data_IF_027926904109
#
_entry.id   IF_027926904109
#
_cell.length_a   1.000
_cell.length_b   1.000
_cell.length_c   1.000
_cell.angle_alpha   90.00
_cell.angle_beta   90.00
_cell.angle_gamma   90.00
#
_symmetry.space_group_name_H-M   'P 1'
#
loop_
_entity.id
_entity.type
_entity.pdbx_description
1 polymer ?
#
# COMPACT_ATOMS: atom_id res chain seq x y z
N UNK A 1 9.60 12.00 25.72
CA UNK A 1 10.22 10.47 25.81
C UNK A 1 9.09 9.53 25.65
N UNK A 2 7.89 9.56 25.50
CA UNK A 2 7.14 8.13 25.53
C UNK A 2 6.88 8.02 23.80
N UNK A 3 7.37 7.84 23.41
CA UNK A 3 6.70 7.49 22.40
C UNK A 3 7.99 6.76 21.98
N UNK A 4 8.94 6.42 22.31
CA UNK A 4 10.28 5.64 21.62
C UNK A 4 10.44 4.01 22.29
N UNK A 5 9.39 4.01 23.19
CA UNK A 5 9.70 2.74 24.08
C UNK A 5 8.31 1.93 23.52
N UNK A 6 7.53 2.16 22.91
CA UNK A 6 6.36 0.96 22.51
C UNK A 6 6.90 0.68 20.78
N UNK A 7 8.46 0.98 20.45
CA UNK A 7 8.57 0.43 19.27
C UNK A 7 9.57 -0.62 19.42
N UNK A 8 10.76 -0.27 20.66
CA UNK A 8 11.60 -1.19 20.91
C UNK A 8 10.76 -3.00 21.51
N UNK A 9 9.77 -3.08 21.78
CA UNK A 9 9.11 -3.69 22.74
C UNK A 9 8.23 -4.49 21.13
N UNK A 10 8.08 -4.16 20.08
CA UNK A 10 7.36 -4.86 19.01
C UNK A 10 8.92 -5.74 18.42
N UNK A 11 10.04 -4.25 18.23
CA UNK A 11 11.18 -5.29 17.90
C UNK A 11 11.47 -6.51 18.02
N UNK A 12 11.59 -6.48 19.13
CA UNK A 12 12.41 -7.67 20.34
C UNK A 12 11.29 -9.09 20.37
N UNK A 13 10.04 -9.03 20.12
CA UNK A 13 9.25 -9.92 20.40
C UNK A 13 8.64 -10.76 18.86
N UNK A 14 8.72 -9.92 17.91
CA UNK A 14 8.23 -11.09 16.96
C UNK A 14 8.93 -10.71 15.30
N UNK A 15 10.23 -11.08 15.62
CA UNK A 15 11.29 -10.89 14.14
C UNK A 15 10.66 -10.32 13.05
N UNK A 16 10.86 -9.06 13.48
CA UNK A 16 10.19 -7.92 11.94
C UNK A 16 11.13 -7.34 11.51
N UNK A 17 11.47 -7.25 10.35
CA UNK A 17 12.69 -6.63 9.14
C UNK A 17 12.56 -5.29 9.83
N UNK A 18 14.37 -4.63 9.56
CA UNK A 18 14.17 -3.03 9.23
C UNK A 18 12.83 -2.18 8.85
N UNK A 19 12.52 -3.13 7.34
CA UNK A 19 11.87 -2.19 6.52
C UNK A 19 10.54 -2.20 6.89
N UNK A 20 10.30 -3.68 7.65
CA UNK A 20 8.54 -3.40 8.40
C UNK A 20 8.57 -2.59 9.46
N UNK A 21 9.23 -2.20 10.10
CA UNK A 21 9.58 -1.61 11.58
C UNK A 21 9.02 -0.27 11.06
N UNK A 22 9.86 0.42 9.91
CA UNK A 22 9.80 1.62 9.39
C UNK A 22 8.22 1.82 8.82
N UNK A 23 7.62 0.67 8.29
CA UNK A 23 6.17 0.65 8.09
C UNK A 23 5.26 0.91 9.07
N UNK A 24 5.62 0.29 10.24
CA UNK A 24 5.11 0.24 11.07
C UNK A 24 4.70 1.65 12.16
N UNK A 25 5.81 2.29 12.42
CA UNK A 25 5.71 3.59 13.02
C UNK A 25 5.54 4.81 11.80
N UNK A 26 5.57 4.39 10.71
CA UNK A 26 4.90 5.70 9.57
C UNK A 26 3.50 5.18 9.63
N UNK A 27 2.85 4.04 9.95
CA UNK A 27 1.51 3.55 10.22
C UNK A 27 0.48 4.21 11.50
N UNK A 28 1.87 4.23 12.43
CA UNK A 28 1.26 4.29 14.04
C UNK A 28 1.46 6.02 14.34
N UNK A 29 2.22 6.49 13.29
CA UNK A 29 1.94 8.25 13.17
C UNK A 29 0.90 8.58 12.45
N UNK A 30 1.20 8.23 10.88
CA UNK A 30 0.05 9.28 10.02
C UNK A 30 -1.16 8.08 9.73
N UNK A 31 -1.36 6.75 9.74
CA UNK A 31 -2.09 6.25 9.51
C UNK A 31 -3.15 6.18 9.72
N UNK A 32 -4.50 5.79 9.35
CA UNK A 32 -4.52 5.26 7.91
C UNK A 32 -3.87 5.84 6.89
N UNK A 33 -3.27 5.22 6.25
CA UNK A 33 -2.97 5.29 4.74
C UNK A 33 -2.80 4.60 3.62
N UNK A 34 -2.94 4.92 2.54
CA UNK A 34 -3.31 4.13 0.95
C UNK A 34 -1.50 3.81 0.66
N UNK A 35 -1.53 3.03 -0.20
CA UNK A 35 -0.13 1.93 -0.66
C UNK A 35 0.48 3.24 -1.35
N UNK A 36 0.11 4.14 -2.05
CA UNK A 36 0.50 5.31 -2.68
C UNK A 36 1.09 6.43 -2.10
N UNK A 37 0.38 6.55 -0.93
CA UNK A 37 0.75 7.87 0.03
C UNK A 37 1.94 7.01 1.29
N UNK A 38 1.42 5.62 1.51
CA UNK A 38 2.81 5.02 1.60
C UNK A 38 4.46 5.18 1.03
N UNK A 39 3.85 5.20 0.02
CA UNK A 39 5.04 5.35 -1.14
C UNK A 39 5.63 6.37 -1.12
N UNK A 40 5.15 7.73 -1.27
CA UNK A 40 5.41 9.16 -1.22
C UNK A 40 6.06 9.29 0.23
N UNK A 41 5.57 8.79 1.14
CA UNK A 41 5.56 9.39 2.68
C UNK A 41 7.45 8.61 3.35
N UNK A 42 7.83 7.46 2.29
CA UNK A 42 9.29 6.21 2.69
C UNK A 42 9.86 7.40 1.31
N UNK A 43 9.41 8.26 0.15
CA UNK A 43 10.10 9.05 -0.28
C UNK A 43 10.69 8.20 -1.65
N UNK A 44 9.71 7.32 -2.27
CA UNK A 44 9.90 6.75 -3.39
C UNK A 44 10.01 7.61 -4.59
N UNK A 45 10.61 7.04 -5.73
CA UNK A 45 10.57 8.39 -6.68
C UNK A 45 8.95 7.26 -7.59
N UNK A 46 7.99 8.73 -8.16
CA UNK A 46 7.11 7.93 -9.35
C UNK A 46 8.27 7.85 -10.38
N UNK A 47 7.67 6.95 -11.13
CA UNK A 47 8.03 6.56 -12.80
C UNK A 47 6.98 6.12 -13.89
N UNK A 48 7.27 6.81 -14.89
CA UNK A 48 5.93 6.02 -16.23
C UNK A 48 5.63 4.87 -16.46
N UNK A 49 4.50 4.55 -15.82
CA UNK A 49 3.80 2.81 -16.19
C UNK A 49 3.04 3.17 -17.41
N UNK A 50 3.24 2.49 -18.30
CA UNK A 50 2.33 1.74 -19.19
C UNK A 50 1.32 0.74 -19.28
N UNK A 51 0.00 1.03 -18.33
CA UNK A 51 -0.55 -0.04 -18.08
C UNK A 51 -1.85 -0.40 -19.71
N UNK A 52 -2.06 -1.63 -20.01
CA UNK A 52 -2.54 -2.11 -20.98
C UNK A 52 -4.00 -2.50 -20.34
N UNK A 53 -4.56 -1.58 -20.66
CA UNK A 53 -6.24 -1.82 -20.23
C UNK A 53 -6.85 -2.52 -21.78
N UNK A 54 -7.49 -3.61 -20.67
CA UNK A 54 -8.35 -4.67 -21.73
C UNK A 54 -9.38 -3.27 -22.41
N UNK A 55 -9.56 -4.07 -24.02
CA UNK A 55 -10.67 -3.05 -24.61
C UNK A 55 -11.82 -4.41 -24.67
N UNK A 56 -13.08 -3.51 -23.82
CA UNK A 56 -13.90 -4.45 -23.74
C UNK A 56 -15.08 -4.47 -24.99
N UNK A 57 -15.22 -6.40 -25.76
CA UNK A 57 -15.93 -6.71 -26.99
C UNK A 57 -17.20 -6.61 -27.08
N UNK A 58 -18.03 -5.61 -27.62
CA UNK A 58 -18.81 -5.71 -28.12
C UNK A 58 -19.24 -6.45 -29.63
N UNK A 59 -19.25 -8.17 -29.09
CA UNK A 59 -19.45 -9.23 -30.35
C UNK A 59 -18.26 -9.80 -31.77
N UNK A 60 -17.39 -8.83 -32.07
CA UNK A 60 -16.74 -9.57 -32.93
C UNK A 60 -14.93 -9.39 -32.92
N UNK A 61 -14.47 -10.32 -31.87
CA UNK A 61 -13.42 -10.45 -31.68
C UNK A 61 -11.82 -9.55 -31.96
N UNK A 62 -11.65 -8.73 -31.50
CA UNK A 62 -10.24 -7.92 -31.74
C UNK A 62 -9.72 -7.73 -30.08
N UNK A 63 -8.33 -8.53 -29.50
CA UNK A 63 -7.57 -7.52 -28.28
C UNK A 63 -7.04 -6.70 -28.54
N UNK A 64 -6.76 -5.10 -29.13
CA UNK A 64 -5.79 -4.90 -29.28
C UNK A 64 -5.89 -3.88 -27.73
N UNK A 65 -4.70 -4.15 -26.72
CA UNK A 65 -4.56 -3.61 -25.39
C UNK A 65 -4.41 -1.94 -25.78
N UNK A 66 -5.25 -0.70 -24.71
CA UNK A 66 -4.72 0.34 -24.68
C UNK A 66 -3.52 0.71 -23.96
N UNK A 67 -2.76 1.12 -24.46
CA UNK A 67 -1.64 1.94 -23.75
C UNK A 67 -2.33 2.85 -23.22
N UNK A 68 -2.02 2.97 -21.32
CA UNK A 68 -2.89 3.88 -20.73
C UNK A 68 -1.53 4.59 -19.96
N UNK A 69 -0.73 5.87 -20.22
CA UNK A 69 0.26 6.34 -19.31
C UNK A 69 -0.38 6.82 -18.12
N UNK A 70 0.25 6.04 -16.93
CA UNK A 70 -0.20 6.21 -15.83
C UNK A 70 1.12 6.61 -14.70
N UNK A 71 1.38 7.07 -13.65
CA UNK A 71 2.49 6.48 -12.40
C UNK A 71 2.49 5.89 -11.91
N UNK A 72 3.35 5.36 -11.77
CA UNK A 72 3.56 4.40 -10.26
C UNK A 72 4.92 4.92 -9.57
N UNK A 73 4.84 3.96 -8.15
CA UNK A 73 5.89 3.97 -7.67
C UNK A 73 6.60 2.77 -7.68
N UNK A 74 8.28 2.77 -7.79
CA UNK A 74 9.37 1.89 -8.09
C UNK A 74 9.04 0.84 -7.04
N UNK A 75 9.08 0.71 -5.60
CA UNK A 75 9.05 0.21 -4.67
C UNK A 75 7.33 -0.33 -3.91
N UNK A 76 6.57 -0.09 -5.20
CA UNK A 76 5.04 -0.27 -4.96
C UNK A 76 4.57 -1.54 -4.25
N UNK A 77 5.29 -2.55 -5.05
CA UNK A 77 5.15 -4.20 -4.74
C UNK A 77 5.86 -4.28 -3.88
N UNK A 78 7.04 -4.25 -3.37
CA UNK A 78 7.62 -3.97 -2.17
C UNK A 78 6.85 -3.82 -0.64
N UNK A 79 6.58 -2.50 -0.81
CA UNK A 79 5.67 -2.07 0.05
C UNK A 79 4.37 -3.22 0.32
N UNK A 80 3.76 -3.54 -0.37
CA UNK A 80 2.63 -4.28 -0.63
C UNK A 80 3.02 -5.48 -0.16
N UNK A 81 4.06 -6.01 -0.19
CA UNK A 81 4.62 -7.43 0.35
C UNK A 81 4.96 -7.60 1.77
N UNK A 82 5.05 -6.72 2.35
CA UNK A 82 5.67 -6.12 3.22
C UNK A 82 4.36 -6.05 4.41
N UNK A 83 2.97 -5.09 3.70
CA UNK A 83 1.83 -5.11 4.15
C UNK A 83 1.19 -6.11 4.54
N UNK A 84 1.54 -7.24 3.22
CA UNK A 84 0.54 -8.55 3.49
C UNK A 84 0.92 -9.44 4.62
N UNK A 85 2.54 -9.39 4.87
CA UNK A 85 3.06 -10.15 6.09
C UNK A 85 2.68 -9.50 7.42
N UNK A 86 2.59 -7.91 7.46
CA UNK A 86 2.30 -7.47 8.71
C UNK A 86 0.79 -7.84 8.70
N UNK A 87 -0.27 -8.08 7.83
CA UNK A 87 -1.39 -8.11 7.81
C UNK A 87 -1.84 -9.65 8.37
N UNK A 88 -1.22 -10.57 7.91
CA UNK A 88 -1.22 -12.12 8.13
C UNK A 88 -0.62 -12.50 9.43
N UNK A 89 0.50 -11.42 10.13
CA UNK A 89 0.56 -11.35 11.88
C UNK A 89 -0.30 -10.40 12.59
N UNK A 90 -1.40 -9.89 12.12
CA UNK A 90 -2.51 -9.13 12.55
C UNK A 90 -1.49 -8.07 13.20
N UNK A 91 -0.67 -7.19 12.91
CA UNK A 91 -0.27 -5.90 13.20
C UNK A 91 -0.69 -4.99 12.91
N UNK A 92 -0.99 -5.07 11.27
CA UNK A 92 -1.81 -4.08 10.32
C UNK A 92 -3.15 -4.88 10.19
N UNK A 93 -3.96 -3.99 10.35
CA UNK A 93 -5.12 -4.08 9.25
C UNK A 93 -5.43 -3.25 7.86
N UNK A 94 -6.35 -3.99 7.07
CA UNK A 94 -6.47 -3.18 5.87
C UNK A 94 -7.92 -2.89 5.35
N UNK A 95 -8.31 -2.28 5.14
CA UNK A 95 -9.68 -1.53 4.95
C UNK A 95 -10.13 -0.95 4.00
N UNK A 96 -11.60 -0.51 3.48
CA UNK A 96 -11.79 -0.07 2.35
C UNK A 96 -13.14 0.87 2.85
N UNK A 97 -13.09 2.15 2.68
CA UNK A 97 -14.30 3.14 3.27
C UNK A 97 -15.05 3.92 1.42
N UNK A 98 -16.50 3.46 1.80
CA UNK A 98 -16.62 4.23 0.52
C UNK A 98 -16.71 5.68 0.66
N UNK A 99 -16.76 6.78 -0.08
CA UNK A 99 -16.47 8.82 -0.11
C UNK A 99 -17.67 8.82 -0.82
N UNK A 100 -18.36 7.92 -1.43
CA UNK A 100 -19.55 8.37 -2.37
C UNK A 100 -19.72 8.59 -3.47
N UNK A 101 -18.05 8.58 -4.05
CA UNK A 101 -17.16 8.61 -5.07
C UNK A 101 -17.33 7.58 -6.14
N UNK A 102 -18.03 7.75 -7.55
CA UNK A 102 -17.78 6.38 -8.56
C UNK A 102 -16.19 5.94 -8.58
N UNK A 103 -16.65 5.08 -8.26
CA UNK A 103 -15.40 3.44 -8.56
C UNK A 103 -14.81 2.85 -7.78
N UNK A 104 -13.84 2.19 -7.48
CA UNK A 104 -13.36 0.95 -6.60
C UNK A 104 -12.92 2.05 -5.08
N UNK A 105 -13.49 2.36 -4.22
CA UNK A 105 -12.97 2.96 -2.86
C UNK A 105 -11.39 2.47 -2.90
N UNK A 106 -10.89 3.70 -2.05
CA UNK A 106 -9.42 3.39 -1.97
C UNK A 106 -9.38 1.86 -0.97
N UNK A 107 -8.18 1.78 -0.56
CA UNK A 107 -7.83 0.25 0.13
C UNK A 107 -6.60 1.33 0.91
N UNK A 108 -7.19 1.58 2.52
CA UNK A 108 -6.52 1.71 4.00
C UNK A 108 -5.66 0.84 4.74
N UNK A 109 -4.63 1.33 4.99
CA UNK A 109 -3.84 0.71 5.98
C UNK A 109 -3.48 1.04 7.02
N UNK A 110 -3.74 0.11 8.20
CA UNK A 110 -3.74 0.88 9.84
C UNK A 110 -3.21 -0.20 10.56
N UNK A 111 -2.88 0.56 12.00
CA UNK A 111 -2.29 -0.09 12.83
C UNK A 111 -3.10 -1.21 13.45
N UNK A 112 -3.69 -2.16 13.88
CA UNK A 112 -4.78 -2.89 14.40
C UNK A 112 -4.42 -2.67 15.62
N UNK A 113 -5.88 -1.64 16.38
CA UNK A 113 -5.70 -1.56 17.78
C UNK A 113 -6.56 -2.55 18.72
#
# INVERSE_FOLDING_TARGET
MVEIELVQEVMETENVSLFQSKLIQLLKNNGPLTRDQICEALGFEQYDYIHLEKLTHTGEKIIPYRPRKTKQYNRRTTVFENLEKLIKRKIVEKFSKNNGKRGRPPVLFRIKS
#
